data_IF_858090163596
#
_entry.id   IF_858090163596
#
_cell.length_a   1.000
_cell.length_b   1.000
_cell.length_c   1.000
_cell.angle_alpha   90.00
_cell.angle_beta   90.00
_cell.angle_gamma   90.00
#
_symmetry.space_group_name_H-M   'P 1'
#
loop_
_entity.id
_entity.type
_entity.pdbx_description
1 polymer ?
#
# COMPACT_ATOMS: atom_id res chain seq x y z
N UNK A 1 -12.70 2.54 5.76
CA UNK A 1 -13.06 4.69 5.24
C UNK A 1 -12.57 4.43 3.80
N UNK A 2 -13.86 4.71 3.31
CA UNK A 2 -13.36 4.86 1.58
C UNK A 2 -12.68 6.17 0.99
N UNK A 3 -12.01 6.20 0.19
CA UNK A 3 -11.02 6.66 -0.24
C UNK A 3 -11.57 8.33 -1.21
N UNK A 4 -11.05 9.33 -1.47
CA UNK A 4 -11.22 10.27 -2.35
C UNK A 4 -11.11 9.77 -3.55
N UNK A 5 -12.04 10.44 -4.23
CA UNK A 5 -11.58 10.46 -5.98
C UNK A 5 -10.57 10.59 -6.63
N UNK A 6 -9.60 12.14 -5.39
CA UNK A 6 -8.09 12.31 -5.55
C UNK A 6 -7.01 11.05 -5.32
N UNK A 7 -6.99 10.70 -4.06
CA UNK A 7 -6.49 9.41 -3.56
C UNK A 7 -6.56 8.26 -4.66
N UNK A 8 -7.92 7.94 -4.97
CA UNK A 8 -8.23 6.83 -5.89
C UNK A 8 -7.22 6.92 -7.58
N UNK A 9 -7.17 8.09 -7.95
CA UNK A 9 -7.23 8.62 -9.12
C UNK A 9 -5.56 8.36 -9.27
N UNK A 10 -4.53 9.02 -7.90
CA UNK A 10 -3.43 8.97 -7.41
C UNK A 10 -3.04 7.57 -7.63
N UNK A 11 -3.49 6.62 -6.98
CA UNK A 11 -3.22 4.92 -6.97
C UNK A 11 -3.42 4.41 -8.57
N UNK A 12 -4.23 4.88 -8.99
CA UNK A 12 -4.73 4.22 -10.62
C UNK A 12 -3.37 4.76 -11.63
N UNK A 13 -3.05 6.31 -11.58
CA UNK A 13 -2.38 6.59 -12.41
C UNK A 13 -3.35 7.82 -13.45
N UNK A 14 -3.42 9.14 -12.61
CA UNK A 14 -4.10 10.24 -13.44
C UNK A 14 -4.32 9.88 -14.71
N UNK A 15 -3.49 10.05 -15.72
CA UNK A 15 -3.85 10.01 -17.10
C UNK A 15 -4.84 8.49 -17.10
N UNK A 16 -4.10 7.13 -16.83
CA UNK A 16 -5.02 5.81 -17.03
C UNK A 16 -6.56 6.16 -16.73
N UNK A 17 -6.57 7.06 -15.38
CA UNK A 17 -8.28 7.01 -14.84
C UNK A 17 -8.66 7.58 -15.45
N UNK A 18 -8.32 9.03 -16.29
CA UNK A 18 -9.18 10.03 -17.04
C UNK A 18 -9.81 9.12 -18.31
N UNK A 19 -8.53 8.81 -19.00
CA UNK A 19 -9.17 7.89 -20.41
C UNK A 19 -9.74 6.56 -19.54
N UNK A 20 -10.12 5.75 -18.99
CA UNK A 20 -10.36 4.93 -18.22
C UNK A 20 -11.97 5.29 -18.03
N UNK A 21 -11.65 6.56 -17.33
CA UNK A 21 -13.45 6.87 -17.00
C UNK A 21 -14.05 6.79 -18.78
N UNK A 22 -13.48 7.80 -19.54
CA UNK A 22 -13.76 8.33 -21.04
C UNK A 22 -13.94 6.93 -21.30
N UNK A 23 -13.58 5.50 -21.37
CA UNK A 23 -13.13 4.62 -22.28
C UNK A 23 -14.80 3.75 -21.25
N UNK A 24 -14.65 3.92 -20.23
CA UNK A 24 -16.18 3.28 -19.66
C UNK A 24 -17.36 4.25 -20.10
N UNK A 25 -17.25 5.71 -20.36
CA UNK A 25 -18.32 6.17 -20.89
C UNK A 25 -18.53 5.61 -22.50
N UNK A 26 -17.72 5.70 -23.24
CA UNK A 26 -17.88 5.10 -24.54
C UNK A 26 -18.15 4.05 -24.61
N UNK A 27 -18.05 2.86 -23.47
CA UNK A 27 -18.47 1.34 -23.98
C UNK A 27 -20.20 1.61 -23.38
N UNK A 28 -20.27 2.43 -22.56
CA UNK A 28 -21.70 2.56 -21.81
C UNK A 28 -22.82 2.95 -23.13
N UNK A 29 -22.33 3.82 -24.06
CA UNK A 29 -23.09 4.18 -25.20
C UNK A 29 -22.66 3.50 -26.38
N UNK A 30 -21.48 1.95 -26.45
CA UNK A 30 -21.39 1.39 -27.41
C UNK A 30 -22.39 0.62 -28.22
N UNK A 31 -22.69 -0.05 -29.12
CA UNK A 31 -23.78 -1.09 -29.57
C UNK A 31 -23.12 -2.02 -28.82
N UNK A 32 -21.98 -2.24 -28.65
CA UNK A 32 -20.97 -3.15 -27.78
C UNK A 32 -21.54 -3.56 -26.37
N UNK A 33 -21.96 -2.77 -25.99
CA UNK A 33 -22.12 -2.91 -24.10
C UNK A 33 -22.92 -4.17 -23.75
N UNK A 34 -23.69 -4.52 -24.81
CA UNK A 34 -24.19 -6.07 -24.10
C UNK A 34 -23.83 -7.21 -24.70
N UNK A 35 -22.46 -7.34 -25.16
CA UNK A 35 -21.79 -8.46 -25.05
C UNK A 35 -20.79 -8.96 -23.87
N UNK A 36 -20.80 -10.10 -23.47
CA UNK A 36 -20.34 -10.32 -21.91
C UNK A 36 -19.06 -9.36 -21.92
N UNK A 37 -18.21 -9.19 -22.65
CA UNK A 37 -16.61 -8.50 -22.34
C UNK A 37 -17.42 -7.10 -22.05
N UNK A 38 -18.04 -6.54 -22.72
CA UNK A 38 -19.00 -5.53 -22.18
C UNK A 38 -19.17 -5.01 -21.15
N UNK A 39 -20.08 -6.14 -20.34
CA UNK A 39 -20.59 -6.35 -19.02
C UNK A 39 -19.32 -6.64 -18.11
N UNK A 40 -18.92 -7.57 -18.35
CA UNK A 40 -17.34 -7.66 -17.61
C UNK A 40 -16.84 -6.54 -17.00
N UNK A 41 -16.27 -5.74 -18.35
CA UNK A 41 -15.53 -4.50 -18.18
C UNK A 41 -15.79 -3.32 -17.17
N UNK A 42 -17.23 -3.13 -17.63
CA UNK A 42 -18.30 -2.04 -17.02
C UNK A 42 -18.27 -2.09 -15.62
N UNK A 43 -18.43 -3.83 -15.32
CA UNK A 43 -19.12 -4.29 -13.98
C UNK A 43 -17.44 -4.41 -12.72
N UNK A 44 -16.57 -4.84 -13.33
CA UNK A 44 -14.99 -4.81 -13.15
C UNK A 44 -14.75 -3.78 -12.62
N UNK A 45 -15.12 -2.73 -13.54
CA UNK A 45 -14.41 -0.94 -13.34
C UNK A 45 -15.31 -0.28 -12.04
N UNK A 46 -16.77 -0.37 -12.31
CA UNK A 46 -17.90 0.26 -11.40
C UNK A 46 -18.05 -0.89 -9.63
N UNK A 47 -17.33 -1.78 -9.93
CA UNK A 47 -17.58 -2.63 -8.53
C UNK A 47 -16.20 -2.51 -7.96
N UNK A 48 -15.22 -2.39 -8.75
CA UNK A 48 -13.87 -1.53 -7.77
C UNK A 48 -13.52 -0.31 -7.08
N UNK A 49 -14.32 0.25 -8.24
CA UNK A 49 -14.62 1.63 -7.53
C UNK A 49 -15.31 1.86 -6.92
N UNK A 50 -16.30 1.32 -6.86
CA UNK A 50 -17.28 1.90 -5.30
C UNK A 50 -17.06 1.03 -4.61
N UNK A 51 -16.53 -0.29 -4.67
CA UNK A 51 -15.47 -0.97 -3.56
C UNK A 51 -14.82 0.04 -2.46
N UNK A 52 -13.98 0.72 -3.43
CA UNK A 52 -12.68 2.26 -2.86
C UNK A 52 -13.22 3.48 -2.33
N UNK A 53 -14.21 4.07 -3.36
CA UNK A 53 -14.82 5.26 -2.42
C UNK A 53 -15.53 5.11 -1.63
N UNK A 54 -16.71 4.17 -1.57
CA UNK A 54 -17.84 3.91 -0.92
C UNK A 54 -18.25 2.32 -0.24
N UNK A 55 -16.77 1.93 0.34
CA UNK A 55 -16.88 0.58 0.94
C UNK A 55 -17.84 0.58 2.06
N UNK A 56 -18.47 1.35 3.06
CA UNK A 56 -19.40 1.09 3.12
C UNK A 56 -20.89 1.10 2.59
N UNK A 57 -21.03 1.15 1.86
CA UNK A 57 -22.19 0.90 1.08
C UNK A 57 -22.63 -1.31 0.62
N UNK A 58 -21.34 -1.42 0.60
CA UNK A 58 -21.39 -2.99 0.68
C UNK A 58 -21.05 -3.76 1.32
N UNK A 59 -20.89 -2.98 2.88
CA UNK A 59 -20.79 -3.70 4.34
C UNK A 59 -19.31 -4.36 4.05
N UNK A 60 -18.22 -3.66 3.47
CA UNK A 60 -17.45 -4.07 3.10
C UNK A 60 -15.90 -3.82 4.12
N UNK A 61 -15.56 -4.54 5.27
CA UNK A 61 -14.45 -4.53 5.89
C UNK A 61 -12.98 -4.77 5.81
N UNK A 62 -13.03 -4.13 4.42
CA UNK A 62 -11.63 -4.04 4.11
C UNK A 62 -10.81 -2.85 3.70
N UNK A 63 -9.43 -2.67 3.75
CA UNK A 63 -8.75 -1.44 3.42
C UNK A 63 -8.95 -1.02 1.98
N UNK A 64 -9.59 0.32 1.97
CA UNK A 64 -9.39 1.04 0.07
C UNK A 64 -8.40 0.79 -0.29
N UNK A 65 -7.35 1.33 0.76
CA UNK A 65 -6.26 1.26 -0.39
C UNK A 65 -5.68 0.17 -0.86
N UNK A 66 -5.79 -0.81 -0.03
CA UNK A 66 -5.86 -2.24 -1.10
C UNK A 66 -7.04 -2.47 -1.98
N UNK A 67 -8.07 -2.31 -2.21
CA UNK A 67 -9.11 -2.71 -3.12
C UNK A 67 -8.86 -1.43 -4.30
N UNK A 68 -8.27 -0.08 -4.04
CA UNK A 68 -7.68 1.01 -5.01
C UNK A 68 -6.99 0.01 -5.96
N UNK A 69 -5.67 -0.41 -5.61
CA UNK A 69 -4.65 -0.97 -6.27
C UNK A 69 -5.22 -2.00 -7.53
N UNK A 70 -6.77 -2.43 -7.19
CA UNK A 70 -6.79 -3.92 -8.64
C UNK A 70 -7.91 -2.66 -9.08
N UNK A 71 -7.79 -1.18 -9.05
CA UNK A 71 -8.45 -0.71 -10.07
C UNK A 71 -7.41 -0.09 -11.27
N UNK A 72 -6.14 -0.64 -11.26
CA UNK A 72 -5.55 -0.20 -12.33
C UNK A 72 -5.59 -0.90 -13.47
N UNK A 73 -5.72 -2.38 -13.77
CA UNK A 73 -6.02 -3.26 -14.65
C UNK A 73 -7.38 -2.57 -15.54
N UNK A 74 -8.67 -3.03 -14.91
CA UNK A 74 -9.86 -2.29 -15.65
C UNK A 74 -10.07 -1.14 -16.34
N UNK A 75 -9.21 0.00 -15.20
CA UNK A 75 -9.09 1.06 -15.74
C UNK A 75 -7.81 1.51 -17.15
N UNK A 76 -6.73 0.58 -16.87
CA UNK A 76 -5.74 0.49 -18.34
C UNK A 76 -6.34 -0.23 -19.56
N UNK A 77 -7.19 -0.80 -19.33
CA UNK A 77 -7.91 -1.80 -20.84
C UNK A 77 -9.14 -1.24 -21.09
N UNK A 78 -9.88 0.14 -20.10
CA UNK A 78 -10.71 0.99 -20.90
C UNK A 78 -10.07 2.39 -21.51
N UNK A 79 -8.97 2.73 -20.70
CA UNK A 79 -8.24 3.99 -21.66
C UNK A 79 -7.35 3.47 -22.65
N UNK A 80 -7.11 2.23 -23.03
CA UNK A 80 -6.49 1.49 -24.59
C UNK A 80 -8.34 1.69 -25.15
N UNK A 81 -9.26 1.02 -24.94
CA UNK A 81 -10.49 1.31 -25.76
C UNK A 81 -10.85 2.86 -25.89
N UNK A 82 -10.92 3.63 -24.95
CA UNK A 82 -11.24 4.75 -25.52
C UNK A 82 -10.00 5.33 -26.57
N UNK A 83 -8.47 5.56 -26.61
CA UNK A 83 -7.89 5.95 -27.40
C UNK A 83 -7.99 5.37 -28.91
N UNK A 84 -8.21 3.85 -28.39
CA UNK A 84 -8.29 2.99 -30.05
C UNK A 84 -9.94 3.76 -30.99
N UNK A 85 -10.86 3.91 -30.04
CA UNK A 85 -12.16 4.48 -30.24
C UNK A 85 -12.34 6.05 -30.94
N UNK A 86 -11.53 6.97 -30.08
CA UNK A 86 -11.70 8.00 -30.59
C UNK A 86 -10.60 8.42 -31.87
N UNK A 87 -9.02 6.87 -31.76
CA UNK A 87 -8.30 7.48 -33.08
C UNK A 87 -9.38 7.04 -34.69
N UNK A 88 -10.35 5.72 -33.99
CA UNK A 88 -10.70 5.18 -35.39
C UNK A 88 -11.94 6.23 -35.47
N UNK A 89 -12.88 6.99 -35.07
CA UNK A 89 -13.81 7.85 -34.90
C UNK A 89 -13.07 9.29 -36.21
N UNK A 90 -11.53 9.73 -35.43
CA UNK A 90 -11.36 10.76 -36.41
C UNK A 90 -10.75 9.74 -37.52
N UNK A 91 -10.00 9.02 -37.85
CA UNK A 91 -9.79 8.20 -39.17
C UNK A 91 -11.54 8.62 -39.63
N UNK A 92 -12.66 8.41 -39.38
CA UNK A 92 -13.90 8.07 -40.29
C UNK A 92 -14.41 8.71 -40.50
N UNK A 93 -14.08 10.32 -40.23
CA UNK A 93 -15.07 11.58 -40.09
C UNK A 93 -14.36 12.29 -41.35
N UNK A 94 -14.28 11.70 -42.07
CA UNK A 94 -14.74 12.32 -43.81
C UNK A 94 -15.15 13.51 -44.44
N UNK A 95 -13.59 14.35 -43.55
CA UNK A 95 -13.77 15.96 -44.31
C UNK A 95 -12.05 16.29 -44.62
N UNK A 96 -11.30 15.66 -43.95
CA UNK A 96 -9.75 15.63 -44.18
C UNK A 96 -9.64 14.55 -43.61
N UNK A 97 -8.97 13.36 -45.17
CA UNK A 97 -8.12 12.66 -44.61
C UNK A 97 -6.87 12.64 -43.90
N UNK A 98 -6.89 12.66 -42.59
CA UNK A 98 -5.64 12.48 -41.67
C UNK A 98 -5.03 11.63 -42.60
N UNK A 99 -3.88 11.67 -42.93
CA UNK A 99 -2.92 10.97 -43.10
C UNK A 99 -2.61 9.79 -42.30
N UNK A 100 -2.87 8.13 -42.37
CA UNK A 100 -2.50 6.94 -41.63
C UNK A 100 -0.89 7.35 -40.34
N UNK A 101 -0.23 7.99 -41.05
CA UNK A 101 0.94 8.79 -40.66
C UNK A 101 0.82 9.72 -39.52
N UNK A 102 -0.11 11.14 -39.82
CA UNK A 102 -0.48 11.82 -38.77
C UNK A 102 -1.22 11.18 -37.69
N UNK A 103 -2.01 10.23 -37.84
CA UNK A 103 -2.79 9.33 -37.01
C UNK A 103 -1.77 8.56 -36.02
N UNK A 104 -1.01 7.74 -36.83
CA UNK A 104 0.58 6.79 -35.95
C UNK A 104 0.76 7.76 -35.07
N UNK A 105 1.51 9.06 -35.63
CA UNK A 105 2.07 9.65 -34.95
C UNK A 105 1.71 10.48 -33.76
N UNK A 106 0.17 11.07 -33.42
CA UNK A 106 -1.07 10.82 -32.98
C UNK A 106 -0.64 10.05 -31.35
N UNK A 107 -0.92 8.44 -31.85
CA UNK A 107 -0.81 7.74 -31.82
C UNK A 107 0.45 7.22 -30.27
N UNK A 108 1.73 7.72 -31.45
CA UNK A 108 2.72 7.14 -30.64
C UNK A 108 3.02 8.40 -29.25
N UNK A 109 3.08 9.83 -29.84
CA UNK A 109 2.79 11.17 -28.82
C UNK A 109 2.14 10.75 -27.49
N UNK A 110 0.73 10.29 -27.27
CA UNK A 110 -0.20 9.77 -26.87
C UNK A 110 0.28 8.75 -25.77
N UNK A 111 1.01 7.65 -26.64
CA UNK A 111 1.82 6.30 -25.54
C UNK A 111 2.91 6.77 -25.13
N UNK A 112 3.79 7.62 -25.94
CA UNK A 112 5.29 8.57 -24.81
C UNK A 112 4.60 9.42 -23.53
N UNK A 113 3.63 9.94 -23.98
CA UNK A 113 2.81 10.84 -22.63
C UNK A 113 2.76 9.61 -21.40
N UNK A 114 1.67 8.59 -21.68
CA UNK A 114 1.18 7.88 -20.95
C UNK A 114 2.33 6.88 -20.03
N UNK A 115 3.10 6.54 -21.18
CA UNK A 115 4.57 5.76 -20.66
C UNK A 115 5.39 6.58 -19.60
N UNK A 116 5.67 7.64 -19.56
CA UNK A 116 6.63 9.18 -19.20
C UNK A 116 5.73 9.42 -17.90
N UNK A 117 4.55 9.50 -17.98
CA UNK A 117 3.39 10.12 -16.62
C UNK A 117 4.29 8.68 -15.71
N UNK A 118 3.44 7.23 -16.46
CA UNK A 118 3.83 6.06 -15.73
C UNK A 118 5.07 6.27 -14.76
N UNK A 119 5.77 6.30 -15.72
CA UNK A 119 7.53 6.10 -15.09
C UNK A 119 7.88 7.76 -13.67
N UNK A 120 7.10 8.90 -14.25
CA UNK A 120 7.17 9.54 -13.56
C UNK A 120 6.71 9.42 -11.90
N UNK A 121 5.32 8.63 -12.07
CA UNK A 121 5.00 8.33 -11.02
C UNK A 121 5.69 7.00 -10.41
N UNK A 122 6.17 6.64 -10.72
CA UNK A 122 6.75 5.42 -10.55
C UNK A 122 7.90 5.89 -9.69
N UNK A 123 8.92 6.69 -10.48
CA UNK A 123 9.83 7.31 -9.47
C UNK A 123 10.02 8.06 -8.08
N UNK A 124 8.36 8.84 -8.40
CA UNK A 124 8.15 9.55 -7.30
C UNK A 124 7.99 8.50 -5.95
N UNK A 125 7.49 7.19 -6.40
CA UNK A 125 7.30 6.32 -5.05
C UNK A 125 8.53 5.66 -4.75
N UNK A 126 9.96 5.92 -5.35
CA UNK A 126 11.45 5.25 -5.54
C UNK A 126 12.00 6.67 -4.60
N UNK A 127 12.61 6.10 -3.12
CA UNK A 127 13.26 6.88 -2.52
C UNK A 127 14.70 7.11 -3.06
N UNK A 128 15.21 8.25 -3.51
CA UNK A 128 16.26 8.90 -4.58
C UNK A 128 17.45 8.59 -3.46
N UNK A 129 17.48 8.75 -1.84
CA UNK A 129 18.76 8.16 -1.10
C UNK A 129 18.12 6.56 -0.86
N UNK A 130 18.30 5.31 -1.25
CA UNK A 130 18.33 4.71 -1.02
C UNK A 130 19.29 4.11 -0.14
N UNK A 131 18.60 3.40 1.22
CA UNK A 131 19.15 3.01 2.48
C UNK A 131 19.24 1.59 2.48
N UNK A 132 19.63 0.84 1.44
CA UNK A 132 20.35 -0.54 1.43
C UNK A 132 20.57 -0.79 2.55
N UNK A 133 22.16 -0.28 3.21
CA UNK A 133 22.11 -0.81 4.24
C UNK A 133 21.21 -0.61 5.94
N UNK A 134 20.20 -0.19 5.95
CA UNK A 134 19.34 0.02 6.79
C UNK A 134 17.63 -1.54 6.20
N UNK A 135 18.13 -1.88 5.29
CA UNK A 135 17.40 -2.70 4.91
C UNK A 135 17.79 -3.69 4.67
N UNK A 136 19.23 -3.88 4.77
CA UNK A 136 20.20 -5.28 5.15
C UNK A 136 20.08 -5.55 6.79
N UNK A 137 20.09 -4.68 7.16
CA UNK A 137 20.21 -4.56 9.04
C UNK A 137 18.90 -5.17 9.68
N UNK A 138 17.51 -4.99 8.67
CA UNK A 138 16.22 -5.36 8.68
C UNK A 138 16.42 -6.73 8.94
N UNK A 139 16.75 -6.84 7.78
CA UNK A 139 16.70 -8.48 7.21
C UNK A 139 17.69 -9.29 8.04
N UNK A 140 18.84 -9.36 8.23
CA UNK A 140 19.62 -9.93 9.64
C UNK A 140 19.26 -9.90 10.63
N UNK A 141 18.64 -8.61 11.19
CA UNK A 141 17.80 -8.75 12.23
C UNK A 141 16.30 -9.44 12.46
N UNK A 142 15.65 -9.83 11.45
CA UNK A 142 14.88 -10.96 11.10
C UNK A 142 15.13 -12.09 11.09
N UNK A 143 16.20 -12.79 10.16
CA UNK A 143 16.92 -13.78 10.38
C UNK A 143 17.39 -14.06 11.34
N UNK A 144 18.23 -13.57 12.51
CA UNK A 144 18.74 -13.62 13.65
C UNK A 144 17.47 -13.96 14.68
N UNK A 145 16.17 -13.34 14.39
CA UNK A 145 14.67 -13.11 15.43
C UNK A 145 14.59 -14.55 15.20
N UNK A 146 14.21 -14.90 13.53
CA UNK A 146 13.52 -15.75 13.25
C UNK A 146 13.99 -17.23 13.88
N UNK A 147 15.75 -17.49 14.30
CA UNK A 147 16.25 -18.15 14.53
C UNK A 147 16.39 -18.56 16.27
N UNK A 148 16.08 -17.65 16.84
CA UNK A 148 16.34 -17.38 18.79
C UNK A 148 14.50 -17.76 18.87
N UNK A 149 13.64 -16.95 18.24
CA UNK A 149 12.37 -17.09 18.68
C UNK A 149 11.57 -18.24 18.45
N UNK A 150 10.18 -18.88 18.68
CA UNK A 150 9.38 -20.11 18.01
C UNK A 150 7.94 -19.42 17.98
N UNK A 151 7.28 -20.14 17.89
CA UNK A 151 5.75 -19.70 17.55
C UNK A 151 5.06 -19.18 18.55
N UNK A 152 5.23 -19.41 19.92
CA UNK A 152 4.76 -19.16 20.89
C UNK A 152 4.99 -17.58 21.16
N UNK A 153 6.14 -17.38 20.34
CA UNK A 153 6.56 -15.83 21.24
C UNK A 153 5.99 -14.74 19.69
N UNK A 154 5.43 -13.81 20.85
CA UNK A 154 4.96 -12.63 19.78
C UNK A 154 6.25 -11.39 19.61
N UNK A 155 6.53 -10.94 18.24
CA UNK A 155 7.22 -9.49 17.88
C UNK A 155 6.23 -8.69 17.60
N UNK A 156 7.07 -7.85 18.15
CA UNK A 156 6.43 -6.49 17.76
C UNK A 156 7.19 -5.17 17.29
N UNK A 157 7.16 -5.22 16.29
CA UNK A 157 7.98 -3.68 15.25
C UNK A 157 7.22 -2.83 15.10
N UNK A 158 8.34 -1.45 14.94
CA UNK A 158 7.70 -0.27 14.58
C UNK A 158 7.74 0.10 13.29
N UNK A 159 6.97 0.12 12.33
CA UNK A 159 7.15 0.75 11.08
C UNK A 159 6.92 1.60 10.47
N UNK A 160 7.21 2.70 11.73
CA UNK A 160 7.09 4.21 11.57
C UNK A 160 8.46 4.46 10.99
N UNK A 161 9.57 3.94 11.38
CA UNK A 161 11.20 3.66 11.64
C UNK A 161 12.27 2.54 11.39
N UNK A 162 11.21 1.50 11.32
CA UNK A 162 12.13 0.58 9.89
C UNK A 162 11.50 0.34 8.92
N UNK A 163 13.05 0.18 8.33
CA UNK A 163 13.16 0.13 6.40
C UNK A 163 12.90 -1.29 5.77
N UNK A 164 12.23 -1.26 4.97
CA UNK A 164 11.80 -2.71 4.17
C UNK A 164 11.81 -3.66 5.05
N UNK A 165 10.44 -3.52 6.68
CA UNK A 165 10.35 -4.27 7.41
C UNK A 165 9.25 -5.76 7.03
N UNK A 166 8.83 -5.40 5.36
CA UNK A 166 7.77 -6.34 4.94
C UNK A 166 8.74 -7.57 5.02
N UNK A 167 9.70 -7.36 4.85
CA UNK A 167 11.12 -8.57 4.33
C UNK A 167 10.94 -9.58 5.69
N UNK A 168 10.42 -9.36 6.72
CA UNK A 168 10.29 -9.85 8.11
C UNK A 168 9.47 -11.09 8.02
N UNK A 169 8.43 -10.79 7.41
CA UNK A 169 7.23 -11.41 7.55
C UNK A 169 7.62 -12.71 6.29
N UNK A 170 8.58 -12.94 5.79
CA UNK A 170 9.02 -14.20 5.11
C UNK A 170 10.34 -15.06 5.86
N UNK A 171 10.97 -14.15 6.85
CA UNK A 171 11.65 -14.59 8.07
C UNK A 171 10.90 -15.75 8.44
N UNK A 172 9.61 -14.93 9.46
CA UNK A 172 9.19 -15.67 10.41
C UNK A 172 8.19 -16.98 9.94
N UNK A 173 7.29 -16.60 8.74
CA UNK A 173 6.40 -17.31 8.17
C UNK A 173 5.38 -17.61 9.25
N UNK A 174 5.21 -17.00 10.29
CA UNK A 174 3.52 -16.91 11.34
C UNK A 174 2.53 -16.74 11.27
N UNK A 175 2.49 -16.50 9.74
CA UNK A 175 1.00 -15.90 9.14
C UNK A 175 1.05 -14.84 9.03
N UNK A 176 0.19 -13.84 8.89
CA UNK A 176 -0.16 -12.62 8.08
C UNK A 176 -0.60 -11.39 8.67
N UNK A 177 -0.73 -11.77 10.06
CA UNK A 177 -1.14 -10.71 10.98
C UNK A 177 0.46 -10.41 12.09
N UNK A 178 1.55 -11.42 11.51
CA UNK A 178 2.47 -11.19 12.63
C UNK A 178 3.50 -10.55 11.30
N UNK A 179 4.72 -10.05 12.28
CA UNK A 179 4.62 -9.35 13.49
C UNK A 179 3.50 -8.41 13.77
N UNK A 180 3.29 -8.25 15.00
CA UNK A 180 2.63 -7.10 15.23
C UNK A 180 3.33 -5.85 15.31
N UNK A 181 2.65 -4.68 14.62
CA UNK A 181 3.27 -3.44 14.15
C UNK A 181 2.55 -2.14 15.20
N UNK A 182 3.43 -1.18 15.52
CA UNK A 182 3.09 -0.25 15.44
C UNK A 182 3.25 0.47 13.95
N UNK A 183 2.07 1.45 13.59
CA UNK A 183 1.54 1.54 12.55
C UNK A 183 2.04 3.35 12.74
N UNK A 184 1.44 4.14 11.39
CA UNK A 184 1.38 5.18 11.52
C UNK A 184 0.57 6.28 12.01
N UNK A 185 1.10 7.03 13.13
CA UNK A 185 0.67 8.04 14.28
C UNK A 185 -0.57 8.22 14.43
N UNK A 186 -1.22 8.81 12.97
CA UNK A 186 -2.07 9.41 12.99
C UNK A 186 -3.47 8.32 12.98
N UNK A 187 -3.03 7.39 13.36
CA UNK A 187 -4.21 6.28 13.81
C UNK A 187 -4.37 6.17 15.01
N UNK A 188 -3.41 6.80 15.74
CA UNK A 188 -3.94 6.96 17.27
C UNK A 188 -4.04 8.20 18.07
N UNK A 189 -4.47 9.35 17.16
CA UNK A 189 -4.29 10.41 17.03
C UNK A 189 -6.04 10.59 16.76
N UNK A 190 -6.79 9.24 16.37
CA UNK A 190 -8.16 9.55 15.64
C UNK A 190 -9.11 9.90 17.11
N UNK A 191 -9.78 10.86 17.29
CA UNK A 191 -10.76 10.94 18.85
C UNK A 191 -12.08 10.19 18.01
N UNK A 192 -12.53 10.49 16.96
CA UNK A 192 -13.87 9.47 16.41
C UNK A 192 -13.36 7.63 15.97
N UNK A 193 -12.65 7.78 16.51
CA UNK A 193 -12.10 6.08 16.50
C UNK A 193 -11.08 5.58 16.46
N UNK A 194 -11.41 5.54 18.28
CA UNK A 194 -10.12 4.81 19.23
C UNK A 194 -9.80 3.61 18.68
N UNK A 195 -8.82 3.18 17.99
CA UNK A 195 -8.30 2.38 17.76
C UNK A 195 -7.27 1.87 19.22
N UNK A 196 -7.13 0.52 18.94
CA UNK A 196 -6.07 -0.09 20.00
C UNK A 196 -4.73 0.52 20.19
N UNK A 197 -4.66 1.28 21.13
CA UNK A 197 -3.02 1.27 21.83
C UNK A 197 -1.99 0.76 21.88
N UNK A 198 -2.40 0.09 22.08
CA UNK A 198 -1.05 -1.15 22.74
C UNK A 198 -0.24 -1.25 21.92
N UNK A 199 0.08 -1.54 20.47
CA UNK A 199 1.47 -1.38 20.05
C UNK A 199 1.73 -0.08 19.88
N UNK A 200 1.01 1.26 20.11
CA UNK A 200 1.81 2.37 20.71
C UNK A 200 2.45 2.58 22.04
N UNK A 201 1.65 2.28 22.71
CA UNK A 201 2.17 2.40 24.33
C UNK A 201 3.11 1.41 24.59
N UNK A 202 3.03 -0.10 24.27
CA UNK A 202 4.56 -0.83 24.24
C UNK A 202 5.48 -0.65 24.15
N UNK A 203 5.59 0.90 22.64
CA UNK A 203 7.03 0.97 22.16
C UNK A 203 7.21 2.48 23.29
N UNK A 204 6.11 2.99 23.35
CA UNK A 204 6.55 4.08 23.46
C UNK A 204 6.76 4.80 25.10
N UNK A 205 6.09 4.18 25.45
CA UNK A 205 5.74 3.59 27.20
C UNK A 205 5.88 2.54 27.96
N UNK A 206 6.53 1.72 27.88
CA UNK A 206 6.69 0.53 27.83
C UNK A 206 6.12 0.11 29.95
N UNK A 207 7.03 1.39 30.20
CA UNK A 207 6.78 0.81 32.13
C UNK A 207 5.74 1.09 32.40
N UNK A 208 4.87 1.92 31.59
CA UNK A 208 3.38 2.45 31.97
C UNK A 208 2.38 1.04 32.31
N UNK A 209 1.40 0.88 32.89
CA UNK A 209 0.99 -0.03 33.46
C UNK A 209 0.06 -0.84 32.51
N UNK A 210 -0.68 0.34 31.45
CA UNK A 210 -1.79 0.34 30.39
C UNK A 210 -0.81 -0.86 29.05
N UNK A 211 0.38 -0.12 29.25
CA UNK A 211 1.87 -1.32 28.33
C UNK A 211 1.83 -2.01 28.94
N UNK A 212 1.87 -2.68 30.00
CA UNK A 212 2.18 -3.79 30.09
C UNK A 212 1.22 -4.78 30.66
N UNK A 213 -0.42 -4.29 30.54
CA UNK A 213 -1.10 -4.76 30.27
C UNK A 213 -1.63 -5.46 28.82
N UNK A 214 -1.10 -4.75 27.75
CA UNK A 214 -1.06 -5.11 26.56
C UNK A 214 0.29 -6.01 26.12
N UNK A 215 1.28 -6.06 26.81
CA UNK A 215 2.17 -6.90 27.08
C UNK A 215 1.66 -8.74 27.41
N UNK A 216 0.77 -8.60 28.36
CA UNK A 216 0.22 -9.37 29.16
C UNK A 216 -0.61 -10.21 27.93
N UNK A 217 -1.41 -9.41 27.57
CA UNK A 217 -2.70 -9.65 26.62
C UNK A 217 -2.16 -10.12 25.53
N UNK A 218 -0.92 -9.37 24.65
CA UNK A 218 -0.87 -10.02 23.56
C UNK A 218 0.69 -10.74 23.93
N UNK A 219 0.91 -11.30 24.41
CA UNK A 219 2.06 -12.05 24.78
C UNK A 219 3.65 -11.50 24.47
N UNK A 220 3.62 -10.21 24.10
CA UNK A 220 4.96 -10.09 23.03
C UNK A 220 5.93 -9.87 24.25
N UNK A 221 7.13 -10.88 23.23
CA UNK A 221 8.36 -10.76 24.19
C UNK A 221 9.49 -10.08 23.69
N UNK A 222 9.00 -9.92 22.30
CA UNK A 222 10.15 -9.86 21.51
C UNK A 222 9.83 -8.06 20.52
N UNK A 223 10.65 -7.40 20.68
CA UNK A 223 10.71 -5.55 20.66
C UNK A 223 11.66 -5.34 19.56
N UNK A 224 11.40 -4.99 18.25
CA UNK A 224 12.40 -4.25 17.32
C UNK A 224 12.08 -2.83 16.79
N UNK A 225 13.10 -2.12 17.26
CA UNK A 225 12.81 -0.99 17.24
C UNK A 225 14.20 -0.11 16.50
N UNK A 226 13.74 1.59 16.46
CA UNK A 226 14.80 1.98 15.76
C UNK A 226 15.66 2.78 16.57
N UNK A 227 17.12 2.21 17.43
CA UNK A 227 17.87 2.57 18.59
C UNK A 227 18.07 3.93 19.05
N UNK A 228 18.14 4.93 17.30
CA UNK A 228 18.21 6.19 17.65
C UNK A 228 16.95 7.03 17.64
N UNK A 229 16.04 6.70 17.97
CA UNK A 229 14.69 6.65 18.22
C UNK A 229 13.73 6.30 19.60
N UNK A 230 13.73 4.90 20.00
CA UNK A 230 13.01 3.89 20.54
C UNK A 230 13.52 3.42 21.64
N UNK A 231 14.86 3.20 21.35
CA UNK A 231 15.79 2.21 22.47
C UNK A 231 15.63 2.92 23.77
N UNK A 232 15.93 4.26 24.04
CA UNK A 232 16.00 4.94 25.27
C UNK A 232 15.03 4.55 26.42
N UNK A 233 13.70 4.23 25.76
CA UNK A 233 12.87 3.16 27.24
C UNK A 233 12.90 2.22 27.13
N UNK A 234 14.06 1.38 26.50
CA UNK A 234 13.77 0.18 26.95
C UNK A 234 15.30 -0.43 27.56
N UNK A 235 16.26 0.90 27.18
CA UNK A 235 17.51 0.42 27.77
C UNK A 235 17.50 0.72 29.50
N UNK A 236 16.19 2.01 29.58
CA UNK A 236 16.79 2.13 30.49
C UNK A 236 15.59 1.03 32.17
N UNK A 237 15.33 0.42 31.07
CA UNK A 237 14.08 -0.83 32.34
C UNK A 237 14.91 -1.52 32.19
N UNK A 238 14.63 -2.36 33.42
CA UNK A 238 15.26 -3.75 34.15
C UNK A 238 14.20 -4.77 33.38
N UNK A 239 13.39 -4.62 32.81
CA UNK A 239 12.55 -5.30 32.12
C UNK A 239 12.41 -5.78 30.61
N UNK A 240 14.11 -5.40 30.17
CA UNK A 240 14.00 -5.55 28.77
C UNK A 240 15.51 -5.74 28.69
N UNK A 241 15.95 -6.48 28.12
CA UNK A 241 17.22 -7.26 27.38
C UNK A 241 17.79 -6.82 26.08
N UNK A 242 19.07 -5.88 25.88
CA UNK A 242 19.02 -5.81 24.43
C UNK A 242 19.74 -7.12 23.82
N UNK A 243 19.28 -7.83 23.17
CA UNK A 243 19.55 -9.16 22.59
C UNK A 243 19.78 -9.25 20.90
N UNK A 244 20.23 -8.08 20.35
CA UNK A 244 20.49 -7.69 18.74
C UNK A 244 20.64 -6.17 18.69
N UNK A 245 21.81 -5.72 18.25
CA UNK A 245 22.10 -4.15 18.46
C UNK A 245 22.87 -4.30 16.52
N UNK A 246 22.19 -3.13 15.70
CA UNK A 246 22.71 -2.75 14.69
C UNK A 246 22.68 -1.24 14.85
N UNK A 247 23.19 0.05 13.78
CA UNK A 247 22.86 1.19 13.67
C UNK A 247 21.55 1.76 13.48
N UNK A 248 20.80 0.84 12.85
CA UNK A 248 19.10 1.49 12.15
C UNK A 248 18.49 0.32 13.17
N UNK A 249 18.48 -0.53 13.74
CA UNK A 249 17.69 -1.34 14.58
C UNK A 249 18.17 -1.91 15.91
N UNK A 250 17.26 -2.40 16.44
CA UNK A 250 17.53 -2.72 18.12
C UNK A 250 16.57 -3.93 18.61
N UNK A 251 16.94 -4.92 18.86
CA UNK A 251 15.87 -6.17 19.55
C UNK A 251 16.18 -6.35 20.80
N UNK A 252 14.88 -5.90 21.68
CA UNK A 252 14.57 -6.14 22.95
C UNK A 252 14.04 -7.29 22.89
N UNK A 253 13.97 -8.11 23.97
CA UNK A 253 13.88 -9.04 24.84
C UNK A 253 12.85 -8.78 26.15
N UNK A 254 11.80 -9.17 26.38
CA UNK A 254 11.17 -8.78 27.75
C UNK A 254 11.38 -9.84 28.36
N UNK A 255 11.89 -10.02 29.98
CA UNK A 255 12.37 -10.59 30.83
C UNK A 255 10.90 -10.96 31.80
N UNK A 256 10.70 -11.95 31.86
CA UNK A 256 9.61 -12.29 32.64
C UNK A 256 9.78 -11.84 34.28
#
# INVERSE_FOLDING_TARGET
MGLSLTELKFSAGEARMIFGILGAALLLFAKNRSSFAGAFMLGWFFSITLMSLRPNWLFIDIPSNRIASYIGFPVAILAGFAIVKILSAIRESGKQFMASQVVFSIFLVLLTFIAVSGLYDNSQTLNIDGKPESALQTYHASEYLAEVSDDSDMVLKDHNYLLADSWMKLNFMRGYNYPLSRGFFKRYSDETKPREQCTNLMISTPSNADAQKCFEGTKTNFLMVNPKLDATQFQKSKDFWQVYSAEDIAIFHKVP
#
